data_IF_858655103092
#
_entry.id   IF_858655103092
#
_cell.length_a   1.000
_cell.length_b   1.000
_cell.length_c   1.000
_cell.angle_alpha   90.00
_cell.angle_beta   90.00
_cell.angle_gamma   90.00
#
_symmetry.space_group_name_H-M   'P 1'
#
loop_
_entity.id
_entity.type
_entity.pdbx_description
1 polymer ?
#
# COMPACT_ATOMS: atom_id res chain seq x y z
N UNK A 1 47.71 -2.33 18.08
CA UNK A 1 46.80 -3.33 17.50
C UNK A 1 45.61 -2.73 17.61
N UNK A 2 45.52 -1.51 17.10
CA UNK A 2 43.88 -0.96 17.56
C UNK A 2 43.14 -1.09 16.67
N UNK A 3 41.79 -1.94 16.81
CA UNK A 3 40.98 -2.70 16.88
C UNK A 3 39.99 -1.44 16.43
N UNK A 4 39.94 -0.02 15.20
CA UNK A 4 39.25 0.99 14.91
C UNK A 4 37.56 0.03 14.56
N UNK A 5 36.84 0.57 15.88
CA UNK A 5 35.28 0.60 15.52
C UNK A 5 34.89 1.27 14.74
N UNK A 6 34.45 0.61 13.15
CA UNK A 6 33.85 1.20 12.14
C UNK A 6 32.24 1.72 12.87
N UNK A 7 32.56 3.10 12.97
CA UNK A 7 31.59 4.01 12.93
C UNK A 7 30.31 3.86 12.25
N UNK A 8 29.54 3.28 12.96
CA UNK A 8 28.01 3.03 11.90
C UNK A 8 27.54 4.39 11.46
N UNK A 9 27.75 4.61 10.16
CA UNK A 9 27.24 5.42 9.73
C UNK A 9 25.88 6.22 9.95
N UNK A 10 25.55 6.76 10.69
CA UNK A 10 24.18 7.68 11.01
C UNK A 10 23.32 8.29 9.91
N UNK A 11 23.64 7.32 8.62
CA UNK A 11 22.47 7.68 7.58
C UNK A 11 21.24 7.64 7.67
N UNK A 12 20.14 8.19 7.59
CA UNK A 12 18.76 7.76 7.46
C UNK A 12 18.45 6.54 6.60
N UNK A 13 18.07 5.98 7.44
CA UNK A 13 17.42 4.00 6.58
C UNK A 13 16.56 4.64 5.63
N UNK A 14 16.20 4.36 4.60
CA UNK A 14 14.94 5.37 3.40
C UNK A 14 13.94 4.31 4.65
N UNK A 15 13.68 3.42 5.63
CA UNK A 15 12.66 3.69 6.44
C UNK A 15 12.37 5.20 7.08
N UNK A 16 13.11 5.44 7.57
CA UNK A 16 13.41 6.63 8.53
C UNK A 16 12.99 7.79 7.47
N UNK A 17 13.24 8.05 6.37
CA UNK A 17 12.95 9.04 5.13
C UNK A 17 11.73 8.69 5.01
N UNK A 18 10.91 7.53 4.53
CA UNK A 18 9.21 7.52 4.19
C UNK A 18 8.69 7.35 5.58
N UNK A 19 9.19 7.67 6.56
CA UNK A 19 8.53 7.65 7.83
C UNK A 19 8.47 8.87 7.87
N UNK A 20 8.98 9.57 7.98
CA UNK A 20 9.55 10.99 8.44
C UNK A 20 8.94 12.30 7.25
N UNK A 21 8.87 11.42 5.87
CA UNK A 21 7.72 12.33 4.83
C UNK A 21 6.28 11.62 5.60
N UNK A 22 5.57 10.62 5.59
CA UNK A 22 4.36 10.51 5.77
C UNK A 22 4.40 11.28 7.62
N UNK A 23 4.72 11.15 8.88
CA UNK A 23 4.97 11.71 9.74
C UNK A 23 4.45 13.51 9.19
N UNK A 24 5.33 14.13 8.41
CA UNK A 24 5.41 15.62 7.72
C UNK A 24 3.92 15.72 6.80
N UNK A 25 3.30 14.98 6.58
CA UNK A 25 1.83 14.79 5.71
C UNK A 25 1.11 15.21 6.84
N UNK A 26 1.01 14.27 7.67
CA UNK A 26 0.09 14.13 9.02
C UNK A 26 0.08 15.60 9.81
N UNK A 27 1.48 15.68 9.98
CA UNK A 27 1.40 17.14 10.46
C UNK A 27 1.11 18.78 9.40
N UNK A 28 0.97 18.48 8.50
CA UNK A 28 0.07 19.06 7.43
C UNK A 28 -1.12 19.32 7.32
N UNK A 29 -2.10 18.25 8.10
CA UNK A 29 -3.31 17.38 8.13
C UNK A 29 -3.53 16.23 7.02
N UNK A 30 -2.72 16.30 6.33
CA UNK A 30 -2.71 15.12 5.05
C UNK A 30 -2.58 13.71 5.10
N UNK A 31 -3.55 12.89 5.02
CA UNK A 31 -3.03 11.40 5.00
C UNK A 31 -3.06 10.92 4.17
N UNK A 32 -1.69 10.93 3.67
CA UNK A 32 -1.32 9.77 2.60
C UNK A 32 -2.08 8.81 1.90
N UNK A 33 -2.92 8.41 2.54
CA UNK A 33 -3.77 6.88 2.09
C UNK A 33 -5.28 7.33 2.04
N UNK A 34 -5.35 8.66 2.48
CA UNK A 34 -7.15 9.24 2.01
C UNK A 34 -6.74 10.48 0.99
N UNK A 35 -5.36 11.14 0.62
CA UNK A 35 -5.23 12.04 0.08
C UNK A 35 -6.10 12.51 -0.72
N UNK A 36 -6.02 13.74 -1.79
CA UNK A 36 -6.98 14.51 -2.56
C UNK A 36 -6.83 13.70 -4.06
N UNK A 37 -7.79 12.81 -4.03
CA UNK A 37 -7.57 11.98 -5.50
C UNK A 37 -8.36 12.71 -6.77
N UNK A 38 -8.26 14.09 -6.66
CA UNK A 38 -9.19 14.67 -7.25
C UNK A 38 -8.28 15.93 -8.32
N UNK A 39 -7.37 15.51 -8.66
CA UNK A 39 -6.72 16.77 -9.97
C UNK A 39 -7.42 16.31 -11.20
N UNK A 40 -7.96 14.84 -11.64
CA UNK A 40 -8.34 14.38 -12.59
C UNK A 40 -7.25 13.78 -13.47
N UNK A 41 -6.06 14.38 -12.88
CA UNK A 41 -5.03 14.23 -14.21
C UNK A 41 -3.91 12.85 -14.21
N UNK A 42 -4.31 11.88 -13.19
CA UNK A 42 -4.38 10.83 -13.17
C UNK A 42 -5.39 9.93 -12.85
N UNK A 43 -4.60 8.54 -13.29
CA UNK A 43 -5.61 7.70 -13.33
C UNK A 43 -5.32 6.93 -12.07
N UNK A 44 -7.18 7.24 -11.29
CA UNK A 44 -6.77 6.43 -9.70
C UNK A 44 -6.14 5.33 -10.15
N UNK A 45 -5.28 4.36 -8.89
CA UNK A 45 -5.22 2.74 -9.16
C UNK A 45 -4.03 2.38 -8.74
N UNK A 46 -3.22 1.84 -8.48
CA UNK A 46 -2.63 0.74 -7.59
C UNK A 46 -1.37 0.80 -8.65
N UNK A 47 -0.26 1.23 -8.58
CA UNK A 47 0.74 1.62 -9.11
C UNK A 47 1.51 0.14 -9.39
N UNK A 48 2.28 0.50 -11.04
CA UNK A 48 2.33 -1.19 -11.72
C UNK A 48 3.52 -0.80 -12.52
N UNK A 49 4.41 -1.64 -12.27
CA UNK A 49 5.83 -2.00 -13.61
C UNK A 49 5.13 -1.98 -14.75
N UNK A 50 5.56 -0.84 -15.18
CA UNK A 50 4.86 -0.62 -16.96
C UNK A 50 5.69 -2.26 -17.70
N UNK A 51 6.81 -2.72 -17.52
CA UNK A 51 6.91 -3.90 -18.40
C UNK A 51 6.40 -4.79 -17.61
N UNK A 52 5.59 -5.19 -16.67
CA UNK A 52 5.78 -6.78 -15.94
C UNK A 52 4.12 -6.68 -15.81
N UNK A 53 3.51 -5.57 -15.82
CA UNK A 53 2.45 -5.30 -15.32
C UNK A 53 1.86 -5.75 -13.75
N UNK A 54 2.79 -5.76 -13.53
CA UNK A 54 2.86 -6.50 -11.92
C UNK A 54 2.68 -5.15 -10.63
N UNK A 55 1.58 -5.04 -9.71
CA UNK A 55 0.80 -4.22 -9.03
C UNK A 55 2.23 -4.00 -7.87
N UNK A 56 2.65 -2.85 -7.69
CA UNK A 56 3.22 -2.89 -6.19
C UNK A 56 2.71 -2.82 -5.09
N UNK A 57 3.35 -2.90 -4.06
CA UNK A 57 2.16 -3.59 -2.51
C UNK A 57 3.42 -3.28 -1.78
N UNK A 58 2.16 -2.78 -0.63
CA UNK A 58 3.16 -2.28 0.77
C UNK A 58 3.28 -0.68 0.69
N UNK A 59 4.49 -0.18 1.23
CA UNK A 59 5.21 1.25 1.03
C UNK A 59 5.18 1.67 -0.19
N UNK A 60 5.48 0.99 -0.89
CA UNK A 60 5.91 1.42 -2.25
C UNK A 60 4.72 2.18 -3.05
N UNK A 61 3.38 1.54 -2.47
CA UNK A 61 2.34 2.25 -3.14
C UNK A 61 1.92 3.81 -2.49
N UNK A 62 2.80 3.97 -1.53
CA UNK A 62 2.44 5.18 -0.51
C UNK A 62 3.83 6.28 -0.82
N UNK A 63 4.77 5.93 -1.07
CA UNK A 63 5.64 6.21 -1.88
C UNK A 63 5.62 6.92 -3.26
N UNK A 64 5.41 5.82 -4.08
CA UNK A 64 4.82 6.21 -5.56
C UNK A 64 3.92 7.19 -5.97
N UNK A 65 2.64 6.72 -5.02
CA UNK A 65 1.39 7.73 -4.94
C UNK A 65 1.65 9.57 -5.01
N UNK A 66 2.63 9.36 -3.48
CA UNK A 66 3.39 10.91 -3.24
C UNK A 66 3.60 11.35 -4.02
N UNK A 67 4.73 10.87 -5.04
CA UNK A 67 5.65 11.19 -5.87
C UNK A 67 4.87 11.49 -7.28
N UNK A 68 3.67 10.34 -7.28
CA UNK A 68 2.76 10.63 -8.57
C UNK A 68 2.01 11.91 -8.49
N UNK A 69 1.37 12.18 -7.38
CA UNK A 69 0.80 13.94 -6.99
C UNK A 69 1.78 14.94 -6.73
N UNK A 70 2.55 14.80 -5.74
CA UNK A 70 3.61 15.89 -6.04
C UNK A 70 4.49 16.45 -7.62
N UNK A 71 4.75 15.23 -8.77
CA UNK A 71 4.87 16.15 -9.48
C UNK A 71 3.72 16.57 -10.75
N UNK A 72 2.59 15.49 -10.48
CA UNK A 72 1.28 15.61 -11.32
C UNK A 72 1.54 14.96 -11.98
N UNK A 73 2.14 13.59 -12.51
CA UNK A 73 1.65 12.19 -13.45
C UNK A 73 0.60 11.56 -13.46
N UNK A 74 0.23 11.82 -15.15
CA UNK A 74 -0.84 11.05 -15.33
C UNK A 74 -0.94 9.82 -15.57
N UNK A 75 0.17 8.79 -15.78
CA UNK A 75 0.53 6.74 -15.65
C UNK A 75 0.65 6.66 -14.30
N UNK A 76 -0.01 5.65 -13.64
CA UNK A 76 0.43 4.59 -12.59
C UNK A 76 1.68 4.29 -12.49
N UNK A 77 2.32 4.19 -14.32
CA UNK A 77 3.00 3.01 -14.58
C UNK A 77 4.55 2.99 -14.33
N UNK A 78 5.19 2.42 -13.91
CA UNK A 78 6.32 2.67 -13.64
C UNK A 78 7.40 1.75 -13.57
N UNK A 79 8.79 2.10 -14.21
CA UNK A 79 10.00 1.36 -14.83
C UNK A 79 11.36 1.76 -14.49
N UNK A 80 11.96 0.46 -13.86
CA UNK A 80 13.52 1.06 -14.26
C UNK A 80 14.25 1.57 -15.03
N UNK A 81 15.64 2.45 -14.83
CA UNK A 81 15.78 3.26 -16.22
C UNK A 81 16.57 2.13 -17.95
N UNK A 82 16.61 0.64 -16.99
CA UNK A 82 17.13 -0.42 -17.79
C UNK A 82 15.48 -0.71 -18.70
N UNK A 83 14.78 -1.03 -17.74
CA UNK A 83 13.46 -1.34 -18.80
C UNK A 83 13.30 -0.31 -19.93
N UNK A 84 13.08 0.95 -19.25
CA UNK A 84 12.92 2.19 -20.45
C UNK A 84 13.83 1.62 -21.29
N UNK A 85 15.07 1.64 -21.03
CA UNK A 85 16.02 1.00 -22.77
C UNK A 85 15.75 -0.12 -23.32
N UNK A 86 14.71 -1.32 -22.53
CA UNK A 86 14.88 -2.68 -22.79
C UNK A 86 13.10 -2.24 -24.13
N UNK A 87 12.63 -1.64 -23.39
CA UNK A 87 11.20 -0.83 -24.10
C UNK A 87 11.88 0.00 -25.01
N UNK A 88 12.39 0.27 -25.59
CA UNK A 88 12.82 1.16 -26.88
C UNK A 88 12.41 2.58 -26.54
N UNK A 89 12.69 3.06 -25.33
CA UNK A 89 12.25 4.45 -24.92
C UNK A 89 13.40 4.35 -24.08
N UNK A 90 13.30 6.28 -23.64
CA UNK A 90 14.61 6.58 -22.65
C UNK A 90 14.00 7.52 -21.66
N UNK A 91 14.93 8.01 -20.58
CA UNK A 91 14.18 8.57 -19.35
C UNK A 91 14.50 9.84 -19.95
N UNK A 92 14.56 10.90 -19.99
CA UNK A 92 14.23 12.41 -20.42
C UNK A 92 15.94 12.87 -19.44
N UNK A 93 16.61 13.72 -19.55
CA UNK A 93 17.50 14.16 -18.91
C UNK A 93 17.38 15.16 -18.30
N UNK A 94 18.03 14.74 -16.84
CA UNK A 94 17.45 15.93 -15.76
C UNK A 94 16.13 15.26 -14.78
N UNK A 95 15.73 14.05 -15.29
CA UNK A 95 14.76 13.70 -14.58
C UNK A 95 15.08 12.53 -12.93
N UNK A 96 14.45 12.81 -12.38
CA UNK A 96 14.80 12.20 -10.87
C UNK A 96 14.06 11.24 -10.72
N UNK A 97 14.91 10.15 -10.39
CA UNK A 97 13.77 8.75 -10.27
C UNK A 97 13.53 8.96 -8.82
N UNK A 98 12.69 8.11 -8.46
CA UNK A 98 12.04 7.70 -6.97
C UNK A 98 12.57 5.93 -6.64
N UNK A 99 13.14 5.91 -5.37
CA UNK A 99 13.09 4.86 -4.85
C UNK A 99 12.39 4.19 -4.13
N UNK A 100 12.23 2.83 -4.39
CA UNK A 100 11.38 1.86 -3.91
C UNK A 100 12.24 0.76 -3.13
N UNK A 101 11.61 0.03 -2.54
CA UNK A 101 12.31 -0.50 -1.82
C UNK A 101 11.69 -2.52 -2.07
N UNK A 102 12.48 -3.32 -1.78
CA UNK A 102 11.96 -4.55 -2.29
C UNK A 102 12.55 -5.74 -1.18
N UNK A 103 11.76 -6.19 -0.10
CA UNK A 103 12.37 -6.92 0.98
C UNK A 103 12.27 -8.62 0.54
N UNK A 104 13.15 -9.18 0.88
CA UNK A 104 12.65 -10.42 0.43
C UNK A 104 13.92 -11.61 1.86
N UNK A 105 13.83 -12.94 1.53
CA UNK A 105 14.85 -13.77 2.58
C UNK A 105 15.73 -14.75 1.56
N UNK A 106 16.59 -14.64 1.58
CA UNK A 106 17.49 -15.76 0.86
C UNK A 106 17.28 -17.09 2.04
N UNK A 107 17.90 -18.55 1.53
CA UNK A 107 18.46 -19.52 2.22
C UNK A 107 19.39 -19.40 1.74
N UNK A 108 21.26 -19.00 2.83
CA UNK A 108 22.17 -19.31 2.41
C UNK A 108 22.53 -21.19 2.05
N UNK A 109 23.21 -20.90 0.66
CA UNK A 109 23.12 -22.17 0.33
C UNK A 109 24.56 -23.34 0.53
N UNK A 110 25.29 -22.22 0.87
CA UNK A 110 27.46 -22.28 0.58
C UNK A 110 27.80 -21.06 1.74
N UNK A 111 28.98 -21.74 2.46
CA UNK A 111 29.92 -20.89 3.03
C UNK A 111 30.13 -21.21 4.66
N UNK A 112 31.27 -21.28 5.03
CA UNK A 112 31.79 -21.25 6.62
C UNK A 112 30.91 -19.93 7.33
N UNK A 113 29.96 -20.96 8.33
CA UNK A 113 29.39 -20.19 8.86
C UNK A 113 27.85 -19.76 8.07
N UNK A 114 26.95 -20.61 8.13
CA UNK A 114 25.39 -20.93 8.03
C UNK A 114 24.71 -20.51 9.29
N UNK A 115 24.19 -19.87 9.18
CA UNK A 115 23.42 -19.62 10.85
C UNK A 115 22.22 -20.20 10.78
N UNK A 116 22.21 -21.29 11.53
CA UNK A 116 21.55 -22.18 12.27
C UNK A 116 20.13 -22.26 12.38
N UNK A 117 18.86 -22.54 12.52
CA UNK A 117 17.35 -21.98 13.32
C UNK A 117 17.71 -22.88 14.29
N UNK A 118 16.76 -22.74 15.51
CA UNK A 118 16.59 -23.49 16.74
C UNK A 118 16.00 -24.93 16.45
N UNK A 119 15.66 -25.47 15.34
CA UNK A 119 15.21 -26.84 14.44
C UNK A 119 16.45 -26.86 13.77
N UNK A 120 17.96 -26.53 13.52
CA UNK A 120 18.97 -27.12 12.86
C UNK A 120 18.71 -26.92 11.61
N UNK A 121 17.90 -26.20 10.64
CA UNK A 121 17.28 -25.75 9.83
C UNK A 121 18.14 -24.30 9.11
N UNK A 122 18.56 -24.21 8.48
CA UNK A 122 19.32 -22.63 7.63
C UNK A 122 18.36 -21.84 7.83
N UNK A 123 19.00 -20.69 8.34
CA UNK A 123 18.50 -20.02 8.76
C UNK A 123 18.17 -18.89 7.43
N UNK A 124 17.04 -18.32 7.26
CA UNK A 124 16.48 -17.53 5.96
C UNK A 124 16.98 -15.96 6.38
N UNK A 125 18.13 -15.58 5.95
CA UNK A 125 17.85 -14.36 5.65
C UNK A 125 17.42 -12.96 4.88
N UNK A 126 16.94 -12.17 5.90
CA UNK A 126 16.49 -11.26 5.16
C UNK A 126 17.12 -10.10 4.40
N UNK A 127 17.09 -9.14 3.41
CA UNK A 127 17.71 -8.48 2.75
C UNK A 127 16.98 -7.40 2.21
N UNK A 128 17.11 -6.33 2.45
CA UNK A 128 16.57 -5.30 1.55
C UNK A 128 17.18 -4.28 0.11
N UNK A 129 16.81 -4.33 -1.29
CA UNK A 129 17.38 -3.91 -2.14
C UNK A 129 16.28 -2.49 -2.29
N UNK A 130 17.40 -1.89 -2.58
CA UNK A 130 16.18 -0.13 -3.27
C UNK A 130 16.47 -0.41 -4.72
N UNK A 131 15.20 -0.01 -5.50
CA UNK A 131 15.55 -0.09 -6.57
C UNK A 131 15.41 1.84 -7.08
N UNK A 132 15.45 2.76 -8.28
CA UNK A 132 15.63 3.56 -8.43
C UNK A 132 14.31 3.33 -9.98
N UNK A 133 13.00 3.99 -9.61
CA UNK A 133 12.19 3.94 -11.08
C UNK A 133 11.83 5.00 -11.37
N UNK A 134 11.09 4.67 -12.34
CA UNK A 134 10.55 6.38 -12.98
C UNK A 134 9.42 6.36 -14.09
N UNK A 135 8.59 7.09 -13.69
CA UNK A 135 7.43 7.17 -14.51
C UNK A 135 7.42 7.36 -16.01
N UNK A 136 6.82 6.74 -16.67
CA UNK A 136 6.37 6.71 -18.08
C UNK A 136 6.13 7.94 -18.28
N UNK A 137 5.53 9.17 -17.47
CA UNK A 137 5.40 10.74 -18.22
C UNK A 137 6.92 11.23 -18.06
N UNK A 138 8.08 10.15 -16.92
CA UNK A 138 9.61 10.98 -17.58
C UNK A 138 10.52 10.45 -18.72
N UNK A 139 9.36 9.49 -19.47
CA UNK A 139 10.16 8.62 -20.22
C UNK A 139 9.41 9.32 -21.88
N UNK A 140 10.38 9.56 -22.95
CA UNK A 140 10.29 9.68 -24.32
C UNK A 140 10.07 7.96 -24.69
N UNK A 141 9.50 8.02 -25.71
CA UNK A 141 9.18 6.57 -27.05
C UNK A 141 8.68 5.57 -26.08
N UNK A 142 7.53 5.75 -25.15
CA UNK A 142 6.94 4.97 -24.33
C UNK A 142 5.56 5.06 -24.40
N UNK A 143 4.88 6.09 -25.36
CA UNK A 143 3.99 7.05 -24.91
C UNK A 143 2.45 5.98 -25.07
N UNK A 144 2.95 5.36 -26.28
CA UNK A 144 1.39 4.72 -26.67
C UNK A 144 1.57 3.02 -25.04
N UNK A 145 2.53 3.21 -24.30
CA UNK A 145 2.26 2.29 -22.95
C UNK A 145 1.10 2.97 -21.52
N UNK A 146 1.05 4.52 -22.25
CA UNK A 146 0.26 5.30 -21.41
C UNK A 146 -0.98 5.11 -20.69
N UNK A 147 -1.35 3.89 -21.60
CA UNK A 147 -2.89 3.91 -21.54
C UNK A 147 -3.20 3.15 -19.65
N UNK A 148 -3.91 4.28 -19.59
CA UNK A 148 -4.11 3.93 -17.79
C UNK A 148 -5.70 3.26 -17.82
N UNK A 149 -6.32 2.87 -17.39
CA UNK A 149 -7.84 2.42 -16.97
C UNK A 149 -8.38 3.48 -16.87
N UNK A 150 -9.63 3.52 -17.58
CA UNK A 150 -10.71 4.17 -17.04
C UNK A 150 -10.78 4.27 -15.91
N UNK A 151 -11.09 5.62 -15.27
CA UNK A 151 -11.50 5.85 -13.71
C UNK A 151 -12.66 6.22 -13.97
N UNK A 152 -13.71 5.95 -13.14
CA UNK A 152 -15.41 6.29 -13.13
C UNK A 152 -15.36 6.70 -11.96
N UNK A 153 -15.93 7.90 -11.60
CA UNK A 153 -16.63 8.98 -10.16
C UNK A 153 -18.11 7.75 -10.21
N UNK A 154 -18.74 7.18 -11.09
CA UNK A 154 -19.63 7.40 -11.30
C UNK A 154 -20.49 6.10 -10.10
N UNK A 155 -20.96 6.73 -9.56
CA UNK A 155 -21.60 5.91 -8.20
C UNK A 155 -22.40 4.63 -8.63
N UNK A 156 -23.18 5.02 -10.04
CA UNK A 156 -24.12 3.53 -10.16
C UNK A 156 -23.25 2.47 -10.65
N UNK A 157 -21.90 2.35 -11.19
CA UNK A 157 -21.09 1.30 -11.38
C UNK A 157 -20.29 0.58 -10.38
N UNK A 158 -19.85 1.77 -9.05
CA UNK A 158 -18.65 1.72 -8.02
C UNK A 158 -20.13 1.20 -6.90
N UNK A 159 -21.18 1.46 -6.46
CA UNK A 159 -21.83 1.23 -5.62
C UNK A 159 -21.80 -0.69 -5.66
N UNK A 160 -22.47 -1.24 -6.78
CA UNK A 160 -22.30 -2.36 -6.94
C UNK A 160 -21.40 -3.05 -6.94
N UNK A 161 -20.39 -2.77 -7.60
CA UNK A 161 -19.20 -3.46 -7.72
C UNK A 161 -18.17 -3.33 -6.00
N UNK A 162 -18.32 -2.80 -4.92
CA UNK A 162 -18.15 -2.41 -3.51
C UNK A 162 -19.33 -3.93 -2.67
N UNK A 163 -20.59 -3.57 -2.81
CA UNK A 163 -21.92 -4.49 -2.73
C UNK A 163 -20.75 -5.84 -3.49
N UNK A 164 -20.98 -6.29 -4.24
CA UNK A 164 -20.15 -7.45 -4.75
C UNK A 164 -18.67 -8.26 -4.06
N UNK A 165 -18.20 -7.11 -3.80
CA UNK A 165 -17.14 -7.08 -2.80
C UNK A 165 -16.78 -7.76 -1.40
N UNK A 166 -17.62 -7.42 -1.12
CA UNK A 166 -18.35 -7.50 -0.07
C UNK A 166 -18.72 -8.73 0.36
N UNK A 167 -19.79 -9.11 -0.36
CA UNK A 167 -20.38 -10.06 -0.97
C UNK A 167 -19.14 -11.23 -0.77
N UNK A 168 -18.48 -11.33 -2.07
CA UNK A 168 -17.74 -12.36 -2.08
C UNK A 168 -16.71 -12.50 -1.19
N UNK A 169 -16.16 -11.85 0.20
CA UNK A 169 -15.56 -11.62 1.20
C UNK A 169 -16.16 -12.94 2.09
N UNK A 170 -17.22 -13.15 2.70
CA UNK A 170 -18.21 -14.17 3.28
C UNK A 170 -18.01 -13.71 4.76
N UNK A 171 -17.73 -12.34 4.71
CA UNK A 171 -17.83 -11.77 5.65
C UNK A 171 -19.54 -11.42 6.63
N UNK A 172 -19.70 -12.33 7.73
CA UNK A 172 -21.19 -12.23 8.47
C UNK A 172 -21.50 -10.51 8.77
N UNK A 173 -21.97 -10.09 7.99
CA UNK A 173 -22.18 -8.38 8.25
C UNK A 173 -23.80 -8.07 8.73
N UNK A 174 -23.76 -7.64 9.88
CA UNK A 174 -25.01 -7.56 10.30
C UNK A 174 -25.72 -6.15 10.63
N UNK A 175 -26.91 -6.13 10.22
CA UNK A 175 -27.42 -4.50 9.84
C UNK A 175 -28.05 -4.30 11.36
N UNK A 176 -27.80 -3.04 11.36
CA UNK A 176 -28.60 -2.32 12.73
C UNK A 176 -27.87 -2.41 14.09
N UNK A 177 -27.62 -1.30 14.78
CA UNK A 177 -26.88 -1.28 15.76
C UNK A 177 -25.39 -0.09 15.58
N UNK A 178 -24.55 -0.32 16.50
CA UNK A 178 -23.36 0.37 16.17
C UNK A 178 -22.62 0.02 14.47
N UNK A 179 -21.24 0.51 14.75
CA UNK A 179 -20.41 0.42 13.86
C UNK A 179 -19.16 0.41 13.94
N UNK A 180 -18.89 -1.52 14.23
CA UNK A 180 -17.75 -2.48 14.84
C UNK A 180 -17.82 -3.98 14.09
N UNK A 181 -16.23 -4.34 13.88
CA UNK A 181 -15.81 -5.60 13.91
C UNK A 181 -16.00 -6.04 15.78
N UNK A 182 -16.71 -7.17 15.79
CA UNK A 182 -16.65 -7.49 16.92
C UNK A 182 -15.84 -9.36 16.68
N UNK A 183 -14.75 -8.90 17.25
CA UNK A 183 -13.31 -10.31 17.52
C UNK A 183 -14.09 -11.27 17.37
N UNK A 184 -14.87 -11.35 18.95
CA UNK A 184 -15.21 -12.72 19.70
C UNK A 184 -16.26 -13.45 19.21
N UNK A 185 -17.32 -13.05 18.58
CA UNK A 185 -18.38 -13.34 18.31
C UNK A 185 -17.98 -13.63 16.40
N UNK A 186 -16.78 -12.99 15.60
CA UNK A 186 -16.33 -12.92 14.24
C UNK A 186 -17.53 -12.68 13.01
N UNK A 187 -18.06 -11.65 13.52
CA UNK A 187 -19.10 -10.65 12.60
C UNK A 187 -18.56 -8.90 12.79
N UNK A 188 -19.27 -8.49 11.72
CA UNK A 188 -19.27 -6.55 11.77
C UNK A 188 -20.70 -6.28 11.82
N UNK A 189 -20.60 -5.34 12.75
CA UNK A 189 -22.38 -4.43 12.94
C UNK A 189 -22.08 -3.25 12.19
N UNK A 190 -22.86 -2.98 11.07
CA UNK A 190 -22.99 -1.54 10.46
C UNK A 190 -24.23 -0.84 10.87
N UNK A 191 -24.58 0.15 11.08
CA UNK A 191 -25.81 1.07 10.81
C UNK A 191 -26.41 0.62 9.30
N UNK A 192 -27.69 0.90 9.85
CA UNK A 192 -28.64 0.72 8.66
C UNK A 192 -28.65 1.95 7.74
N UNK A 193 -28.28 1.66 5.98
CA UNK A 193 -28.08 2.29 5.06
C UNK A 193 -28.95 4.25 5.16
N UNK A 194 -29.76 4.04 5.94
CA UNK A 194 -30.67 5.00 6.08
C UNK A 194 -30.07 6.37 7.09
N UNK A 195 -29.31 5.78 7.43
CA UNK A 195 -28.52 6.56 8.75
C UNK A 195 -27.93 7.47 7.95
N UNK A 196 -27.01 6.96 7.11
CA UNK A 196 -26.15 7.46 6.02
C UNK A 196 -26.62 8.63 5.38
N UNK A 197 -26.09 9.73 5.70
CA UNK A 197 -26.37 11.08 4.37
C UNK A 197 -26.06 10.79 3.07
N UNK A 198 -25.07 9.56 3.16
CA UNK A 198 -24.50 9.51 1.27
C UNK A 198 -24.34 8.09 1.60
N UNK A 199 -25.40 6.95 0.22
CA UNK A 199 -24.94 5.53 0.51
C UNK A 199 -23.71 5.02 0.34
N UNK A 200 -22.73 6.18 -0.65
CA UNK A 200 -21.52 5.52 -0.30
C UNK A 200 -20.62 6.05 1.05
N UNK A 201 -20.98 6.29 2.36
CA UNK A 201 -20.35 6.81 3.58
C UNK A 201 -20.72 4.83 4.10
N UNK A 202 -21.73 4.57 3.97
CA UNK A 202 -22.17 2.63 4.40
C UNK A 202 -20.89 2.24 3.64
N UNK A 203 -20.74 2.05 2.70
CA UNK A 203 -20.03 0.87 1.85
C UNK A 203 -18.51 1.45 2.67
N UNK A 204 -18.24 2.57 3.02
CA UNK A 204 -16.75 3.17 3.40
C UNK A 204 -16.85 2.80 5.13
N UNK A 205 -18.06 2.42 5.81
CA UNK A 205 -18.14 2.27 6.82
C UNK A 205 -17.36 0.66 6.38
N UNK A 206 -18.46 -0.34 6.24
CA UNK A 206 -18.51 -1.51 5.99
C UNK A 206 -17.16 -2.30 5.32
N UNK A 207 -16.36 -1.45 4.22
CA UNK A 207 -14.97 -1.51 3.62
C UNK A 207 -13.79 -1.36 5.20
N UNK A 208 -14.13 -0.36 6.14
CA UNK A 208 -13.24 0.07 6.97
C UNK A 208 -13.21 -1.34 8.19
N UNK A 209 -14.73 -1.85 8.45
CA UNK A 209 -14.79 -3.29 9.17
C UNK A 209 -14.77 -4.00 8.81
N UNK A 210 -14.13 -4.56 7.60
CA UNK A 210 -13.36 -5.82 6.73
C UNK A 210 -12.10 -5.35 6.72
N UNK A 211 -11.59 -4.32 7.07
CA UNK A 211 -10.55 -4.60 7.39
C UNK A 211 -10.11 -5.17 8.45
N UNK A 212 -10.53 -4.42 9.69
CA UNK A 212 -10.59 -5.27 10.93
C UNK A 212 -11.06 -6.06 11.30
N UNK A 213 -12.26 -7.49 10.47
CA UNK A 213 -12.78 -8.67 10.38
C UNK A 213 -11.41 -9.34 9.86
N UNK A 214 -10.54 -8.88 8.73
CA UNK A 214 -9.57 -9.80 8.15
C UNK A 214 -8.34 -10.26 9.67
N UNK A 215 -8.17 -9.30 10.87
CA UNK A 215 -7.27 -9.35 11.54
C UNK A 215 -7.29 -10.64 12.42
N UNK A 216 -8.54 -11.55 12.50
CA UNK A 216 -9.31 -12.29 13.47
C UNK A 216 -8.07 -13.12 13.24
N UNK A 217 -7.85 -14.34 14.57
CA UNK A 217 -6.79 -15.23 14.63
C UNK A 217 -6.90 -16.01 13.61
N UNK A 218 -8.36 -16.09 13.13
CA UNK A 218 -8.17 -17.49 12.04
C UNK A 218 -7.76 -17.13 10.90
N UNK A 219 -7.34 -15.98 10.35
CA UNK A 219 -7.39 -14.80 9.04
C UNK A 219 -5.50 -14.75 9.35
N UNK A 220 -5.71 -12.92 9.73
CA UNK A 220 -4.13 -12.34 9.55
C UNK A 220 -3.94 -12.50 10.82
N UNK A 221 -4.35 -12.89 11.76
CA UNK A 221 -3.86 -12.98 12.98
C UNK A 221 -3.14 -11.39 13.76
N UNK A 222 -3.68 -10.79 13.97
CA UNK A 222 -2.81 -9.30 13.79
C UNK A 222 -3.66 -7.91 15.44
N UNK A 223 -5.39 -8.78 15.41
CA UNK A 223 -5.68 -7.84 16.24
C UNK A 223 -4.98 -7.42 17.56
N UNK A 224 -4.81 -6.24 18.21
CA UNK A 224 -4.17 -6.44 19.58
C UNK A 224 -5.11 -7.06 20.84
N UNK A 225 -4.79 -7.67 21.74
CA UNK A 225 -4.96 -7.26 23.29
C UNK A 225 -5.50 -6.44 23.80
N UNK A 226 -5.00 -5.25 23.45
CA UNK A 226 -4.95 -3.93 24.48
C UNK A 226 -6.63 -3.48 23.13
N UNK A 227 -7.02 -2.59 24.45
CA UNK A 227 -8.74 -1.77 24.23
C UNK A 227 -7.95 -0.77 23.28
N UNK A 228 -9.58 -0.15 23.15
CA UNK A 228 -9.61 1.27 22.25
C UNK A 228 -8.40 2.49 22.63
N UNK A 229 -8.32 3.36 22.14
CA UNK A 229 -7.27 4.47 22.68
C UNK A 229 -5.63 3.62 23.12
N UNK A 230 -5.42 2.72 22.91
CA UNK A 230 -3.65 2.18 23.06
C UNK A 230 -3.21 2.22 21.68
N UNK A 231 -1.98 2.33 21.72
CA UNK A 231 -0.95 2.46 20.95
C UNK A 231 -1.01 1.30 19.81
N UNK A 232 -1.46 -0.36 20.25
CA UNK A 232 -1.65 -1.47 19.23
C UNK A 232 -2.54 -1.26 18.92
N UNK A 233 -4.15 -0.51 19.49
CA UNK A 233 -5.12 -0.47 18.77
C UNK A 233 -4.95 1.00 17.59
N UNK A 234 -4.44 2.00 17.83
CA UNK A 234 -4.09 2.80 16.73
C UNK A 234 -3.26 2.36 15.79
N UNK A 235 -2.76 1.32 15.97
CA UNK A 235 -1.87 0.87 14.57
C UNK A 235 -2.34 -0.26 13.83
N UNK A 236 -3.60 -0.91 14.32
CA UNK A 236 -4.20 -1.82 13.80
C UNK A 236 -5.85 -0.67 12.94
N UNK A 237 -6.07 0.53 13.95
CA UNK A 237 -6.75 1.79 12.87
C UNK A 237 -5.90 1.94 11.64
N UNK A 238 -4.47 2.08 11.57
CA UNK A 238 -4.33 2.50 10.64
C UNK A 238 -3.99 1.37 9.72
N UNK A 239 -3.98 0.19 9.84
CA UNK A 239 -4.02 -0.78 9.14
C UNK A 239 -5.32 -1.04 8.63
N UNK A 240 -6.11 -1.05 9.19
CA UNK A 240 -7.61 -0.63 8.73
C UNK A 240 -8.05 0.52 7.64
N UNK A 241 -7.73 1.61 7.90
CA UNK A 241 -7.86 2.50 7.08
C UNK A 241 -6.91 2.17 5.65
N UNK A 242 -5.77 2.12 5.94
CA UNK A 242 -4.84 1.71 4.59
C UNK A 242 -5.48 0.48 3.80
N UNK A 243 -5.92 -0.36 4.54
CA UNK A 243 -6.70 -1.33 4.14
C UNK A 243 -8.14 -1.18 2.96
N UNK A 244 -8.73 0.03 3.48
CA UNK A 244 -10.10 0.52 2.80
C UNK A 244 -10.02 1.05 1.55
N UNK A 245 -8.75 1.38 1.43
CA UNK A 245 -8.38 2.70 0.25
C UNK A 245 -7.64 1.89 -0.88
N UNK A 246 -7.34 0.63 -0.31
CA UNK A 246 -6.86 -0.48 -1.50
C UNK A 246 -8.32 -1.13 -2.40
N UNK A 247 -9.30 -1.46 -1.56
CA UNK A 247 -10.45 -2.07 -2.60
C UNK A 247 -10.86 -1.20 -3.70
N UNK A 248 -10.83 0.42 -3.19
CA UNK A 248 -11.18 1.51 -3.95
C UNK A 248 -10.10 1.45 -5.33
N UNK A 249 -8.97 1.12 -4.98
CA UNK A 249 -7.53 0.61 -6.13
C UNK A 249 -7.74 -0.07 -6.69
N UNK A 250 -8.24 -1.19 -6.16
CA UNK A 250 -8.07 -2.76 -6.94
C UNK A 250 -9.67 -2.70 -7.83
N UNK A 251 -10.68 -2.31 -7.26
CA UNK A 251 -12.16 -2.72 -8.11
C UNK A 251 -12.22 -1.99 -9.56
N UNK A 252 -10.74 -2.04 -10.41
CA UNK A 252 -10.72 -1.05 -11.64
C UNK A 252 -11.04 -1.98 -12.60
#
# INVERSE_FOLDING_TARGET
MGYQAKTARAGATLYSEVTDRIVAQIEEGILPWVGPWDDGKAALGLPRNAGTGRRYSGINVLILWHRLFEQGYGSQRWLTYRQAQALGGNVRKGEQGTTVCYADRFTPKDGENIPIGPDGEPRRIAFLKRFTVFNLDQCDGLEDMASSPVTTWNKALIIPRAQMLIEATGADIRVGGGEDYAPQDDYIHVPRPEHFHEPINWFRTALHELGHWTGHRSRLDRLPDSGFGSPAYAREELVALSGQSAPSATLQ
#
